data_IF_420911221942
#
_entry.id   IF_420911221942
#
_cell.length_a   1.000
_cell.length_b   1.000
_cell.length_c   1.000
_cell.angle_alpha   90.00
_cell.angle_beta   90.00
_cell.angle_gamma   90.00
#
_symmetry.space_group_name_H-M   'P 1'
#
loop_
_entity.id
_entity.type
_entity.pdbx_description
1 polymer ?
#
# COMPACT_ATOMS: atom_id res chain seq x y z
N UNK A 1 -18.00 -2.44 -8.05
CA UNK A 1 -17.42 -3.47 -8.08
C UNK A 1 -15.97 -3.32 -7.22
N UNK A 2 -15.66 -1.82 -8.32
CA UNK A 2 -14.57 -1.14 -8.08
C UNK A 2 -14.28 -0.41 -6.71
N UNK A 3 -14.90 -0.16 -6.47
CA UNK A 3 -15.14 0.72 -4.78
C UNK A 3 -14.85 -0.27 -3.33
N UNK A 4 -15.48 -1.40 -3.65
CA UNK A 4 -14.71 -2.14 -2.92
C UNK A 4 -13.40 -2.76 -3.06
N UNK A 5 -12.76 -3.07 -4.27
CA UNK A 5 -11.19 -3.08 -3.90
C UNK A 5 -10.77 -1.87 -3.57
N UNK A 6 -11.44 -0.64 -4.07
CA UNK A 6 -9.91 0.57 -3.62
C UNK A 6 -10.44 0.39 -2.12
N UNK A 7 -11.55 0.23 -1.23
CA UNK A 7 -11.34 0.22 -0.26
C UNK A 7 -10.37 -0.48 0.49
N UNK A 8 -10.47 -1.57 0.18
CA UNK A 8 -9.26 -3.35 0.47
C UNK A 8 -8.12 -2.60 -0.08
N UNK A 9 -7.87 -2.04 -1.19
CA UNK A 9 -6.40 -1.72 -0.65
C UNK A 9 -6.32 -0.44 -0.53
N UNK A 10 -6.92 0.62 0.02
CA UNK A 10 -6.59 1.53 1.18
C UNK A 10 -6.36 0.76 2.51
N UNK A 11 -7.27 -0.07 2.94
CA UNK A 11 -6.69 -0.89 4.36
C UNK A 11 -5.28 -1.17 4.47
N UNK A 12 -5.13 -2.08 3.06
CA UNK A 12 -3.70 -2.68 2.97
C UNK A 12 -2.98 -1.25 3.15
N UNK A 13 -3.27 -0.44 2.49
CA UNK A 13 -2.08 0.64 2.45
C UNK A 13 -2.03 1.31 3.97
N UNK A 14 -2.88 1.04 4.50
CA UNK A 14 -2.50 1.66 6.04
C UNK A 14 -1.96 0.64 6.78
N UNK A 15 -2.30 -0.59 6.68
CA UNK A 15 -1.67 -1.62 7.68
C UNK A 15 -0.32 -2.17 6.99
N UNK A 16 0.54 -1.88 5.91
CA UNK A 16 1.70 -1.82 5.29
C UNK A 16 2.59 -0.55 6.01
N UNK A 17 1.45 0.88 5.71
CA UNK A 17 2.47 1.77 5.84
C UNK A 17 2.81 1.75 7.85
N UNK A 18 2.09 1.49 8.07
CA UNK A 18 1.94 1.15 10.15
C UNK A 18 2.73 -0.01 10.19
N UNK A 19 3.13 -1.27 9.52
CA UNK A 19 4.17 -1.96 9.46
C UNK A 19 5.57 -0.85 9.34
N UNK A 20 5.26 -0.76 8.32
CA UNK A 20 6.45 0.01 7.72
C UNK A 20 7.32 1.05 8.62
N UNK A 21 6.71 1.74 9.64
CA UNK A 21 6.88 2.54 10.72
C UNK A 21 7.71 1.93 11.72
N UNK A 22 6.75 0.80 12.32
CA UNK A 22 7.24 0.29 13.11
C UNK A 22 8.58 -0.58 12.66
N UNK A 23 8.63 -0.53 11.72
CA UNK A 23 10.18 -1.84 11.46
C UNK A 23 11.49 -1.21 11.95
N UNK A 24 12.28 -2.10 12.40
CA UNK A 24 13.32 -1.32 12.72
C UNK A 24 14.31 -2.15 11.82
N UNK A 25 14.12 -2.79 11.03
CA UNK A 25 15.25 -3.48 10.06
C UNK A 25 14.87 -2.51 8.62
N UNK A 26 16.15 -2.15 8.48
CA UNK A 26 15.99 -1.02 7.20
C UNK A 26 15.83 -1.57 5.54
N UNK A 27 16.42 -3.06 5.56
CA UNK A 27 15.75 -3.87 4.36
C UNK A 27 14.40 -4.36 4.63
N UNK A 28 13.78 -5.02 5.30
CA UNK A 28 12.59 -4.62 5.05
C UNK A 28 11.55 -3.59 5.33
N UNK A 29 12.11 -2.46 5.92
CA UNK A 29 11.37 -1.48 5.44
C UNK A 29 11.32 -1.27 4.27
N UNK A 30 12.45 -1.27 3.73
CA UNK A 30 12.41 -1.07 2.10
C UNK A 30 11.20 -1.74 1.63
N UNK A 31 11.10 -3.03 2.24
CA UNK A 31 10.34 -3.91 1.43
C UNK A 31 8.59 -3.46 1.64
N UNK A 32 8.40 -3.36 2.85
CA UNK A 32 7.23 -2.26 3.15
C UNK A 32 6.83 -0.88 2.36
N UNK A 33 7.96 -0.56 2.11
CA UNK A 33 7.51 1.17 1.45
C UNK A 33 7.83 0.54 -0.04
N UNK A 34 8.05 -0.26 -0.53
CA UNK A 34 8.06 -0.96 -2.41
C UNK A 34 6.30 -1.45 -2.10
N UNK A 35 6.30 -2.09 -1.42
CA UNK A 35 4.81 -2.30 -1.85
C UNK A 35 3.90 -1.60 -1.25
N UNK A 36 3.65 -0.28 -0.33
CA UNK A 36 2.86 1.01 -0.35
C UNK A 36 2.89 1.35 -1.87
N UNK A 37 4.19 1.92 -2.26
CA UNK A 37 4.91 2.29 -3.46
C UNK A 37 3.52 1.61 -4.73
N UNK A 38 3.59 -0.02 -4.69
CA UNK A 38 3.06 -0.30 -6.04
C UNK A 38 1.52 -0.36 -5.47
N UNK A 39 1.15 -0.28 -3.89
CA UNK A 39 -0.73 -0.21 -4.14
C UNK A 39 -0.95 1.52 -4.41
N UNK A 40 -0.54 2.44 -4.00
CA UNK A 40 -0.48 3.74 -4.26
C UNK A 40 -0.56 3.54 -6.15
N UNK A 41 0.30 3.19 -6.75
CA UNK A 41 0.29 3.31 -8.25
C UNK A 41 -0.95 2.66 -8.65
N UNK A 42 -1.37 1.24 -8.48
CA UNK A 42 -2.71 0.63 -8.35
C UNK A 42 -3.88 1.20 -8.16
N UNK A 43 -3.61 2.38 -7.05
CA UNK A 43 -5.32 3.21 -6.95
C UNK A 43 -4.84 4.28 -7.93
N UNK A 44 -3.97 4.36 -7.91
CA UNK A 44 -4.04 5.53 -9.34
C UNK A 44 -4.24 4.91 -10.94
N UNK A 45 -3.96 4.21 -10.80
CA UNK A 45 -4.25 3.42 -12.33
C UNK A 45 -5.88 2.93 -12.15
N UNK A 46 -6.34 2.87 -11.22
CA UNK A 46 -7.93 2.32 -11.06
C UNK A 46 -8.35 3.38 -11.20
N UNK A 47 -8.32 4.75 -10.65
CA UNK A 47 -8.58 5.90 -11.21
C UNK A 47 -8.82 6.44 -12.68
N UNK A 48 -7.87 5.93 -13.70
CA UNK A 48 -8.16 6.87 -15.10
C UNK A 48 -8.22 5.43 -15.90
N UNK A 49 -8.81 4.40 -15.45
CA UNK A 49 -10.04 3.26 -16.11
C UNK A 49 -10.99 3.25 -15.33
#
# INVERSE_FOLDING_TARGET
MLIAFQVILLILIVFFGLGSVGEKDPEQRKQWIAILLAAMISMGFTFYI
#
